data_IF_177404880329
#
_entry.id   IF_177404880329
#
_cell.length_a   1.000
_cell.length_b   1.000
_cell.length_c   1.000
_cell.angle_alpha   90.00
_cell.angle_beta   90.00
_cell.angle_gamma   90.00
#
_symmetry.space_group_name_H-M   'P 1'
#
loop_
_entity.id
_entity.type
_entity.pdbx_description
1 polymer ?
#
# COMPACT_ATOMS: atom_id res chain seq x y z
N UNK A 1 0.00 20.16 4.63
CA UNK A 1 0.18 20.21 6.00
C UNK A 1 1.09 19.09 6.59
N UNK A 2 0.99 17.92 5.73
CA UNK A 2 1.71 16.84 6.42
C UNK A 2 3.39 16.80 6.04
N UNK A 3 3.51 17.55 5.06
CA UNK A 3 5.24 17.70 4.92
C UNK A 3 5.94 18.37 5.90
N UNK A 4 5.24 20.22 6.15
CA UNK A 4 5.66 20.89 6.85
C UNK A 4 5.78 20.36 8.90
N UNK A 5 4.62 19.41 8.61
CA UNK A 5 4.80 18.89 10.26
C UNK A 5 5.94 17.96 10.58
N UNK A 6 6.23 17.24 9.07
CA UNK A 6 7.45 15.97 8.83
C UNK A 6 8.60 17.07 8.86
N UNK A 7 8.58 18.08 8.38
CA UNK A 7 9.82 18.84 8.19
C UNK A 7 10.12 19.75 9.68
N UNK A 8 9.47 19.27 10.87
CA UNK A 8 9.46 20.30 11.97
C UNK A 8 9.95 19.17 13.31
N UNK A 9 10.03 17.49 12.62
CA UNK A 9 10.13 16.33 13.47
C UNK A 9 12.22 16.69 13.78
N UNK A 10 12.16 15.96 14.57
CA UNK A 10 13.78 15.85 15.13
C UNK A 10 14.91 14.90 14.22
N UNK A 11 15.83 15.20 13.49
CA UNK A 11 16.57 14.38 12.73
C UNK A 11 16.40 13.01 13.08
N UNK A 12 16.74 12.57 14.00
CA UNK A 12 16.37 11.21 14.75
C UNK A 12 15.81 10.52 14.60
N UNK A 13 14.28 11.02 14.63
CA UNK A 13 13.14 10.31 13.93
C UNK A 13 12.79 10.30 12.81
N UNK A 14 11.83 9.07 12.49
CA UNK A 14 11.54 9.16 11.46
C UNK A 14 10.22 8.21 11.33
N UNK A 15 9.25 8.62 10.39
CA UNK A 15 7.42 8.28 10.66
C UNK A 15 7.58 7.25 9.22
N UNK A 16 6.24 6.63 9.79
CA UNK A 16 5.25 6.01 8.51
C UNK A 16 4.18 6.85 8.18
N UNK A 17 4.09 6.59 6.87
CA UNK A 17 1.89 7.13 7.02
C UNK A 17 1.63 6.09 6.14
N UNK A 18 0.37 5.77 6.36
CA UNK A 18 -0.77 4.88 6.19
C UNK A 18 -1.39 5.56 5.53
N UNK A 19 -1.74 5.81 4.03
CA UNK A 19 -2.66 6.87 3.45
C UNK A 19 -3.32 6.34 2.26
N UNK A 20 -4.78 7.09 2.20
CA UNK A 20 -6.02 6.60 1.09
C UNK A 20 -4.94 6.57 -0.52
N UNK A 21 -4.82 5.52 -1.44
CA UNK A 21 -4.60 6.28 -2.60
C UNK A 21 -4.69 6.96 -3.00
N UNK A 22 -4.14 7.93 -3.63
CA UNK A 22 -4.49 9.28 -4.17
C UNK A 22 -5.07 9.20 -5.53
N UNK A 23 -5.75 10.18 -6.02
CA UNK A 23 -6.76 10.13 -7.74
C UNK A 23 -5.53 10.65 -8.59
N UNK A 24 -4.55 11.57 -8.08
CA UNK A 24 -3.44 12.00 -8.91
C UNK A 24 -2.11 11.07 -8.57
N UNK A 25 -1.37 10.63 -9.58
CA UNK A 25 -0.11 9.57 -9.18
C UNK A 25 0.29 10.52 -8.82
N UNK A 26 1.45 10.16 -7.96
CA UNK A 26 2.21 10.54 -7.55
C UNK A 26 1.96 11.73 -6.53
N UNK A 27 1.24 11.87 -6.10
CA UNK A 27 0.88 13.36 -5.21
C UNK A 27 1.81 12.77 -4.39
N UNK A 28 1.79 11.81 -3.35
CA UNK A 28 2.49 11.94 -2.27
C UNK A 28 3.99 11.60 -2.56
N UNK A 29 4.54 12.00 -3.50
CA UNK A 29 6.50 11.70 -3.84
C UNK A 29 6.95 12.55 -3.25
N UNK A 30 6.68 13.84 -2.51
CA UNK A 30 7.41 14.83 -1.62
C UNK A 30 7.46 13.97 -0.03
N UNK A 31 6.36 13.10 0.37
CA UNK A 31 6.76 12.33 1.47
C UNK A 31 7.00 11.24 1.33
N UNK A 32 7.55 10.30 -0.09
CA UNK A 32 8.26 9.56 -0.12
C UNK A 32 9.33 9.60 -0.02
N UNK A 33 10.00 11.10 -1.00
CA UNK A 33 11.37 11.35 -0.76
C UNK A 33 11.74 12.30 0.56
N UNK A 34 10.83 12.31 1.28
CA UNK A 34 11.35 12.64 2.83
C UNK A 34 12.11 12.22 3.82
N UNK A 35 13.32 12.87 4.17
CA UNK A 35 14.48 11.99 4.72
C UNK A 35 14.15 11.66 5.95
N UNK A 36 12.97 12.19 6.75
CA UNK A 36 12.29 11.61 7.86
C UNK A 36 10.97 10.85 7.87
N UNK A 37 11.17 10.13 6.59
CA UNK A 37 9.76 9.49 5.90
C UNK A 37 10.91 7.71 5.79
N UNK A 38 9.80 7.03 6.73
CA UNK A 38 10.47 5.44 6.34
C UNK A 38 10.14 4.73 5.24
N UNK A 39 8.60 4.56 5.24
CA UNK A 39 8.03 4.43 3.85
C UNK A 39 6.41 5.20 4.46
N UNK A 40 5.67 4.96 2.76
CA UNK A 40 4.62 5.52 2.42
C UNK A 40 4.31 4.46 2.45
N UNK A 41 2.72 3.85 3.08
CA UNK A 41 2.16 2.67 2.62
C UNK A 41 0.53 2.90 2.47
N UNK A 42 -0.29 2.10 1.64
CA UNK A 42 -1.86 2.71 1.30
C UNK A 42 -2.31 1.67 1.61
N UNK A 43 -3.67 2.14 2.29
CA UNK A 43 -4.91 1.30 2.51
C UNK A 43 -5.48 1.02 0.83
N UNK A 44 -6.19 0.08 1.19
CA UNK A 44 -7.35 -0.23 0.12
C UNK A 44 -8.42 0.50 -0.01
N UNK A 45 -8.64 1.47 1.21
CA UNK A 45 -9.56 2.58 1.20
C UNK A 45 -11.28 2.10 0.52
N UNK A 46 -11.90 0.47 0.49
CA UNK A 46 -13.03 0.15 -0.04
C UNK A 46 -13.05 -0.06 -1.49
N UNK A 47 -11.82 -0.33 -2.22
CA UNK A 47 -11.67 -0.96 -3.56
C UNK A 47 -11.30 -2.14 -3.29
N UNK A 48 -11.68 -2.51 -4.30
CA UNK A 48 -11.22 -4.19 -4.81
C UNK A 48 -10.05 -4.28 -4.81
N UNK A 49 -9.33 -5.56 -4.55
CA UNK A 49 -7.97 -5.68 -4.63
C UNK A 49 -7.59 -5.51 -6.13
N UNK A 50 -8.17 -5.65 -7.32
CA UNK A 50 -7.65 -5.38 -8.56
C UNK A 50 -7.23 -3.66 -9.27
N UNK A 51 -8.69 -3.10 -8.30
CA UNK A 51 -8.83 -1.61 -8.81
C UNK A 51 -7.37 -0.85 -7.42
N UNK A 52 -7.23 -1.36 -6.74
CA UNK A 52 -6.12 -0.76 -5.70
C UNK A 52 -4.99 -0.96 -6.36
N UNK A 53 -4.72 -2.37 -6.25
CA UNK A 53 -3.16 -2.50 -7.47
C UNK A 53 -2.81 -2.09 -8.38
N UNK A 54 -4.00 -1.43 -9.41
CA UNK A 54 -3.71 -0.95 -10.00
C UNK A 54 -3.43 0.79 -9.95
N UNK A 55 -3.73 1.42 -9.02
CA UNK A 55 -3.34 2.37 -8.62
C UNK A 55 -2.46 2.21 -7.55
N UNK A 56 -2.15 1.68 -6.98
CA UNK A 56 -0.68 1.50 -6.21
C UNK A 56 0.34 1.16 -7.14
N UNK A 57 0.40 0.68 -8.12
CA UNK A 57 1.44 0.51 -9.59
C UNK A 57 1.47 1.74 -9.97
N UNK A 58 0.64 2.96 -9.76
CA UNK A 58 1.11 4.18 -10.47
C UNK A 58 1.27 5.12 -9.47
N UNK A 59 1.38 4.52 -8.24
CA UNK A 59 2.56 5.42 -6.71
C UNK A 59 3.63 4.84 -6.66
N UNK A 60 4.85 5.82 -7.26
CA UNK A 60 6.00 5.49 -7.30
C UNK A 60 6.74 5.23 -5.69
N UNK A 61 7.48 4.33 -5.07
CA UNK A 61 8.16 4.18 -3.62
C UNK A 61 6.56 4.38 -2.84
N UNK A 62 5.42 4.15 -2.87
CA UNK A 62 4.64 3.96 -1.70
C UNK A 62 3.87 2.35 -2.12
N UNK A 63 4.18 1.25 -0.64
CA UNK A 63 3.79 -0.03 -1.23
C UNK A 63 2.59 -0.51 -0.57
N UNK A 64 1.56 -1.51 -0.68
CA UNK A 64 0.35 -1.64 0.18
C UNK A 64 0.43 -1.99 1.76
N UNK A 65 -0.81 -1.90 2.09
CA UNK A 65 -0.74 -1.98 3.78
C UNK A 65 -2.46 -2.20 3.52
N UNK A 66 -2.76 -3.52 2.61
CA UNK A 66 -3.80 -3.60 2.81
C UNK A 66 -4.31 -4.81 3.85
N UNK A 67 -5.86 -5.08 4.50
CA UNK A 67 -6.13 -5.49 5.45
C UNK A 67 -7.77 -6.75 4.38
N UNK A 68 -8.75 -5.62 4.32
CA UNK A 68 -9.83 -6.87 4.18
C UNK A 68 -9.78 -7.16 2.45
N UNK A 69 -8.95 -6.05 1.94
CA UNK A 69 -8.67 -6.31 0.10
C UNK A 69 -7.34 -7.76 0.08
N UNK A 70 -6.69 -8.05 1.16
CA UNK A 70 -5.57 -9.10 1.35
C UNK A 70 -6.60 -10.55 1.28
N UNK A 71 -7.96 -10.48 2.05
CA UNK A 71 -8.58 -11.63 2.61
C UNK A 71 -9.77 -11.88 1.84
N UNK A 72 -9.95 -11.17 0.96
CA UNK A 72 -11.66 -11.21 0.06
C UNK A 72 -11.88 -12.39 0.34
N UNK A 73 -11.34 -12.47 -0.35
CA UNK A 73 -11.93 -14.11 -1.28
C UNK A 73 -11.44 -15.30 -0.46
N UNK A 74 -11.09 -15.78 0.31
CA UNK A 74 -10.61 -16.34 2.31
C UNK A 74 -12.34 -17.12 2.55
N UNK A 75 -12.43 -18.21 2.36
CA UNK A 75 -14.04 -18.83 3.32
C UNK A 75 -13.83 -19.86 4.13
N UNK A 76 -14.20 -19.83 5.26
CA UNK A 76 -14.26 -20.82 6.36
C UNK A 76 -14.69 -22.39 5.61
N UNK A 77 -15.14 -22.40 4.21
CA UNK A 77 -15.61 -23.46 3.73
C UNK A 77 -14.93 -23.92 3.21
N UNK A 78 -13.23 -23.66 2.42
CA UNK A 78 -12.50 -23.52 1.55
C UNK A 78 -11.73 -25.61 2.36
N UNK A 79 -11.14 -26.21 1.25
CA UNK A 79 -10.04 -26.84 1.68
C UNK A 79 -8.67 -25.91 1.49
N UNK A 80 -7.82 -26.51 2.74
CA UNK A 80 -6.10 -25.90 2.88
C UNK A 80 -5.98 -25.81 1.32
N UNK A 81 -5.77 -26.29 0.39
CA UNK A 81 -5.47 -25.88 -0.78
C UNK A 81 -6.03 -25.01 -1.60
N UNK A 82 -7.29 -24.73 -1.35
CA UNK A 82 -8.00 -23.65 -1.91
C UNK A 82 -7.40 -21.76 -1.62
N UNK A 83 -7.76 -22.28 0.24
CA UNK A 83 -7.01 -21.00 1.05
C UNK A 83 -5.90 -20.77 0.61
N UNK A 84 -4.94 -21.69 0.37
CA UNK A 84 -3.29 -21.38 0.27
C UNK A 84 -3.50 -20.41 -0.57
N UNK A 85 -3.87 -21.33 -2.10
CA UNK A 85 -3.68 -20.56 -3.97
C UNK A 85 -4.48 -19.36 -3.90
N UNK A 86 -5.83 -19.17 -2.82
CA UNK A 86 -6.54 -17.77 -3.13
C UNK A 86 -5.57 -16.80 -2.28
N UNK A 87 -4.77 -17.13 -1.23
CA UNK A 87 -3.89 -16.31 -0.49
C UNK A 87 -2.40 -15.81 -1.64
N UNK A 88 -2.10 -16.87 -1.53
CA UNK A 88 -0.82 -16.90 -2.26
C UNK A 88 -1.22 -15.71 -3.98
N UNK A 89 -2.19 -15.42 -4.50
CA UNK A 89 -2.66 -14.86 -5.66
C UNK A 89 -2.68 -13.52 -5.04
N UNK A 90 -3.12 -13.80 -4.18
CA UNK A 90 -3.89 -11.90 -3.36
C UNK A 90 -2.40 -11.10 -3.25
N UNK A 91 -1.27 -12.34 -2.51
CA UNK A 91 0.12 -11.99 -2.22
C UNK A 91 0.74 -11.70 -3.20
N UNK A 92 0.58 -12.20 -4.55
CA UNK A 92 1.60 -12.15 -5.47
C UNK A 92 0.99 -10.54 -6.41
N UNK A 93 -0.30 -10.82 -6.50
CA UNK A 93 -0.57 -9.35 -7.29
C UNK A 93 -0.46 -8.14 -6.12
N UNK A 94 -0.58 -8.27 -4.73
CA UNK A 94 -0.12 -6.81 -4.02
C UNK A 94 1.02 -6.69 -3.95
N UNK A 95 2.15 -7.73 -4.48
CA UNK A 95 3.43 -7.36 -4.14
C UNK A 95 4.00 -7.05 -5.35
N UNK A 96 3.67 -7.19 -6.87
CA UNK A 96 3.97 -7.07 -7.76
C UNK A 96 3.03 -5.67 -7.72
N UNK A 97 2.37 -4.93 -7.40
CA UNK A 97 1.94 -3.78 -7.73
C UNK A 97 2.54 -3.17 -6.87
N UNK A 98 3.22 -3.48 -5.31
CA UNK A 98 4.30 -2.57 -4.30
C UNK A 98 5.46 -2.68 -4.94
N UNK A 99 5.60 -3.31 -5.68
CA UNK A 99 7.10 -3.45 -6.53
C UNK A 99 7.68 -3.02 -7.53
N UNK A 100 6.19 -3.52 -8.67
CA UNK A 100 6.44 -2.96 -10.13
C UNK A 100 5.44 -1.61 -10.36
N UNK A 101 6.16 -0.79 -10.59
CA UNK A 101 5.58 0.85 -10.86
C UNK A 101 5.26 0.90 -12.61
N UNK A 102 4.13 1.42 -12.76
CA UNK A 102 3.52 1.40 -13.83
C UNK A 102 4.51 2.94 -14.30
#
# INVERSE_FOLDING_TARGET
ELKKRTDALPASRRVMFKLTLPDIADLYMPLVNHPRVARVVALSGGYTRADACQRLAANHGVIASFSRALVQDLRISMSDAEFEAALAQSIDEIYRASTIKA
#
